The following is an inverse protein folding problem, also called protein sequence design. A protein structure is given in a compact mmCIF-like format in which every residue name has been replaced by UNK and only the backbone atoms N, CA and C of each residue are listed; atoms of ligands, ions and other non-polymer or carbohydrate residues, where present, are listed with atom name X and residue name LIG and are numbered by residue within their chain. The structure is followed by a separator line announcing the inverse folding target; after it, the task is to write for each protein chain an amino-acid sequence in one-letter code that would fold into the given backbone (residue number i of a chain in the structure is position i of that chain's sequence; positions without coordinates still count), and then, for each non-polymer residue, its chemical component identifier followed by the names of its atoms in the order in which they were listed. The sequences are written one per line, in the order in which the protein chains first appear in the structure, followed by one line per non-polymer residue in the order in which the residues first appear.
data_IF_796255628875
#
_entry.id   IF_796255628875
#
_cell.length_a   1.000
_cell.length_b   1.000
_cell.length_c   1.000
_cell.angle_alpha   90.00
_cell.angle_beta   90.00
_cell.angle_gamma   90.00
#
_symmetry.space_group_name_H-M   'P 1'
#
loop_
_entity.id
_entity.type
_entity.pdbx_description
1 polymer ?
#
# COMPACT_ATOMS: atom_id res chain seq x y z
N UNK A 1 12.39 0.44 19.26
CA UNK A 1 12.02 -0.23 20.96
C UNK A 1 10.21 -0.77 20.79
N UNK A 2 9.62 0.14 19.74
CA UNK A 2 8.17 -0.23 19.38
C UNK A 2 8.18 -1.73 18.79
N UNK A 3 8.70 -2.13 18.29
CA UNK A 3 8.81 -3.20 17.18
C UNK A 3 8.90 -4.50 17.81
N UNK A 4 10.11 -4.38 18.80
CA UNK A 4 10.39 -5.32 19.52
C UNK A 4 9.30 -5.77 20.96
N UNK A 5 8.63 -4.43 21.49
CA UNK A 5 7.62 -4.33 22.21
C UNK A 5 6.31 -5.19 21.26
N UNK A 6 5.77 -5.23 20.18
CA UNK A 6 4.91 -5.81 19.42
C UNK A 6 5.08 -6.97 19.00
N UNK A 7 6.24 -7.11 19.15
CA UNK A 7 6.65 -8.93 18.76
C UNK A 7 6.77 -9.58 20.44
N UNK A 8 7.36 -9.14 21.34
CA UNK A 8 7.52 -9.43 22.93
C UNK A 8 6.45 -8.64 23.75
N UNK A 9 5.40 -9.06 23.55
CA UNK A 9 3.63 -8.32 24.66
C UNK A 9 4.04 -8.90 25.72
N UNK A 10 3.72 -8.08 27.19
CA UNK A 10 3.38 -8.59 28.17
C UNK A 10 1.95 -9.62 28.26
N UNK A 11 2.34 -10.67 29.05
CA UNK A 11 1.31 -11.80 28.87
C UNK A 11 0.06 -11.15 29.32
N UNK A 12 -1.19 -11.78 28.76
CA UNK A 12 -2.22 -11.25 28.40
C UNK A 12 -2.74 -10.23 27.42
N UNK A 13 -1.92 -9.80 26.98
CA UNK A 13 -2.01 -8.43 25.79
C UNK A 13 -2.24 -9.01 24.44
N UNK A 14 -3.03 -8.30 23.75
CA UNK A 14 -3.34 -8.46 22.77
C UNK A 14 -2.77 -6.97 21.42
N UNK A 15 -1.98 -7.29 20.90
CA UNK A 15 -1.35 -5.98 20.12
C UNK A 15 -1.58 -6.07 18.66
N UNK A 16 -2.17 -4.85 18.41
CA UNK A 16 -2.30 -4.57 17.17
C UNK A 16 -1.54 -3.11 16.97
N UNK A 17 -0.66 -3.07 15.54
CA UNK A 17 1.01 -2.19 15.63
C UNK A 17 0.40 -1.42 14.07
N UNK A 18 0.84 -0.32 13.86
CA UNK A 18 1.06 0.58 12.73
C UNK A 18 2.42 1.69 12.64
N UNK A 19 3.18 0.84 12.15
CA UNK A 19 4.49 1.66 11.93
C UNK A 19 4.50 2.89 10.52
N UNK A 20 4.28 4.25 11.18
CA UNK A 20 4.24 5.28 9.88
C UNK A 20 5.59 5.06 9.65
N UNK A 21 5.16 5.41 7.93
CA UNK A 21 6.68 5.59 7.50
C UNK A 21 6.79 6.46 6.33
N UNK A 22 7.27 7.22 6.21
CA UNK A 22 7.30 8.62 5.12
C UNK A 22 8.23 8.18 4.10
N UNK A 23 8.98 6.70 4.64
CA UNK A 23 10.12 6.08 3.42
C UNK A 23 9.50 5.26 2.24
N UNK A 24 8.41 5.31 1.97
CA UNK A 24 7.31 4.70 1.50
C UNK A 24 6.21 5.66 1.21
N UNK A 25 5.70 6.76 0.08
CA UNK A 25 4.87 7.33 -0.37
C UNK A 25 3.24 6.48 -0.51
N UNK A 26 2.87 6.41 -0.09
CA UNK A 26 1.46 5.61 0.49
C UNK A 26 1.38 4.61 1.64
N UNK A 27 2.32 4.74 2.59
CA UNK A 27 2.37 3.97 4.13
C UNK A 27 2.72 5.06 5.15
N UNK A 28 2.40 6.01 5.02
CA UNK A 28 2.15 7.40 5.53
C UNK A 28 1.11 7.94 5.83
N UNK A 29 0.25 7.72 5.34
CA UNK A 29 -1.20 8.44 5.53
C UNK A 29 -2.26 7.52 6.29
N UNK A 30 -3.34 8.08 5.99
CA UNK A 30 -4.23 7.73 7.28
C UNK A 30 -4.98 6.29 6.70
N UNK A 31 -5.39 5.94 4.96
CA UNK A 31 -5.78 5.22 4.69
C UNK A 31 -4.79 3.83 4.99
N UNK A 32 -3.30 4.09 4.57
CA UNK A 32 -2.40 2.88 5.06
C UNK A 32 -2.84 2.64 6.09
N UNK A 33 -3.01 3.49 6.92
CA UNK A 33 -3.02 2.91 8.88
C UNK A 33 -4.47 2.42 8.27
N UNK A 34 -5.41 3.04 8.26
CA UNK A 34 -6.69 2.36 8.52
C UNK A 34 -6.44 0.60 7.75
N UNK A 35 -6.10 0.55 6.53
CA UNK A 35 -6.43 -0.94 6.06
C UNK A 35 -5.29 -1.84 6.59
N UNK A 36 -4.05 -1.34 7.12
CA UNK A 36 -3.29 -1.74 8.30
C UNK A 36 -3.98 -2.50 9.76
N UNK A 37 -4.69 -1.82 10.03
CA UNK A 37 -5.32 -1.80 11.41
C UNK A 37 -6.65 -2.62 11.46
N UNK A 38 -7.92 -2.62 10.27
CA UNK A 38 -8.80 -3.13 9.98
C UNK A 38 -8.01 -4.70 9.60
N UNK A 39 -7.02 -4.82 8.78
CA UNK A 39 -6.77 -6.09 8.83
C UNK A 39 -5.66 -7.20 9.96
N UNK A 40 -5.30 -6.34 10.94
CA UNK A 40 -5.28 -6.81 12.20
C UNK A 40 -6.14 -6.86 13.17
N UNK A 41 -7.05 -6.29 13.36
CA UNK A 41 -8.19 -6.54 14.23
C UNK A 41 -9.28 -7.45 13.65
N UNK A 42 -9.14 -7.88 12.54
CA UNK A 42 -10.07 -8.22 11.91
C UNK A 42 -9.50 -9.99 11.94
N UNK A 43 -8.46 -10.14 12.10
CA UNK A 43 -7.41 -11.07 12.22
C UNK A 43 -8.11 -11.68 13.51
N UNK A 44 -7.91 -10.86 15.03
CA UNK A 44 -8.02 -11.07 16.31
C UNK A 44 -9.82 -11.11 16.51
N UNK A 45 -10.86 -10.50 15.33
CA UNK A 45 -11.83 -11.38 15.99
C UNK A 45 -11.98 -12.54 14.99
N UNK A 46 -11.60 -12.92 13.93
CA UNK A 46 -12.04 -14.16 13.38
C UNK A 46 -12.88 -13.71 12.12
N UNK A 47 -12.65 -12.44 11.52
CA UNK A 47 -13.01 -12.14 10.16
C UNK A 47 -12.32 -11.70 9.02
N UNK A 48 -12.63 -11.88 8.34
CA UNK A 48 -11.46 -11.08 6.97
C UNK A 48 -10.96 -9.30 7.15
N UNK A 49 -9.94 -9.31 6.49
CA UNK A 49 -9.75 -8.01 6.30
C UNK A 49 -10.14 -7.35 4.86
N UNK A 50 -10.44 -8.35 4.32
CA UNK A 50 -10.42 -8.07 2.85
C UNK A 50 -11.80 -7.41 2.02
N UNK A 51 -12.88 -7.34 2.97
CA UNK A 51 -14.19 -6.81 3.24
C UNK A 51 -14.58 -5.73 3.26
N UNK A 52 -13.27 -4.83 4.04
CA UNK A 52 -13.92 -3.72 4.57
C UNK A 52 -13.34 -1.97 4.32
N UNK A 53 -13.15 -2.72 2.91
CA UNK A 53 -12.16 -0.96 2.55
C UNK A 53 -12.50 -0.30 1.31
N UNK A 54 -13.79 -0.19 1.72
CA UNK A 54 -14.93 0.68 0.49
C UNK A 54 -14.47 2.31 1.43
N UNK A 55 -14.18 3.09 0.10
CA UNK A 55 -13.60 4.53 0.22
C UNK A 55 -14.51 5.19 1.58
N UNK A 56 -16.13 5.11 1.56
CA UNK A 56 -16.65 6.12 1.96
C UNK A 56 -17.11 5.08 3.51
N UNK A 57 -16.94 4.12 3.99
CA UNK A 57 -17.47 2.87 5.65
C UNK A 57 -15.81 2.65 6.03
N UNK A 58 -14.51 2.64 5.68
CA UNK A 58 -13.58 2.19 6.49
C UNK A 58 -13.46 2.83 7.59
N UNK A 59 -13.34 3.92 8.44
CA UNK A 59 -13.95 4.24 9.37
C UNK A 59 -14.70 4.03 10.16
N UNK A 60 -15.82 3.57 9.94
CA UNK A 60 -17.05 2.90 10.26
C UNK A 60 -16.11 1.74 11.18
N UNK A 61 -16.17 1.00 9.90
CA UNK A 61 -15.27 -0.45 9.94
C UNK A 61 -14.38 -1.05 10.56
N UNK A 62 -13.65 0.32 11.18
CA UNK A 62 -12.20 0.08 11.73
C UNK A 62 -12.39 0.25 13.84
N UNK A 63 -13.80 1.47 14.02
CA UNK A 63 -13.99 1.31 15.12
C UNK A 63 -15.02 0.68 15.46
N UNK A 64 -16.07 -0.38 14.97
CA UNK A 64 -16.54 -1.99 14.84
C UNK A 64 -15.73 -2.81 15.33
N UNK A 65 -14.70 -2.94 14.18
CA UNK A 65 -13.92 -4.01 14.52
C UNK A 65 -13.05 -3.70 15.91
N UNK A 66 -12.99 -2.42 16.42
CA UNK A 66 -12.20 -2.20 17.48
C UNK A 66 -12.88 -2.40 18.68
N UNK A 67 -14.45 -2.62 18.42
CA UNK A 67 -15.26 -2.91 19.86
C UNK A 67 -15.44 -4.44 19.98
N UNK A 68 -15.16 -4.85 18.77
CA UNK A 68 -15.49 -6.08 18.81
C UNK A 68 -13.99 -7.17 19.62
N UNK A 69 -12.95 -6.57 19.20
CA UNK A 69 -11.98 -7.56 19.17
C UNK A 69 -11.93 -6.81 21.06
N UNK A 70 -12.01 -5.79 21.41
CA UNK A 70 -11.70 -5.39 22.81
C UNK A 70 -12.40 -5.99 23.69
N UNK A 71 -13.54 -6.66 23.27
CA UNK A 71 -14.78 -7.34 23.82
C UNK A 71 -14.35 -8.78 23.76
N UNK A 72 -13.65 -9.08 22.45
CA UNK A 72 -13.36 -10.50 22.28
C UNK A 72 -11.77 -11.06 23.40
N UNK A 73 -10.67 -9.62 23.59
CA UNK A 73 -9.93 -10.09 24.28
C UNK A 73 -10.14 -9.79 25.79
N UNK A 74 -11.75 -9.03 26.40
CA UNK A 74 -12.28 -8.71 27.84
C UNK A 74 -12.63 -10.33 27.85
N UNK A 75 -13.54 -11.06 26.61
CA UNK A 75 -13.81 -12.43 27.43
C UNK A 75 -12.77 -13.70 27.74
N UNK A 76 -11.61 -13.60 26.62
CA UNK A 76 -10.44 -14.34 27.54
C UNK A 76 -9.63 -14.06 27.87
N UNK A 77 -10.44 -12.73 29.44
CA UNK A 77 -9.42 -12.16 30.51
C UNK A 77 -7.84 -11.57 30.09
N UNK A 78 -7.76 -10.66 28.86
CA UNK A 78 -7.10 -10.28 28.13
C UNK A 78 -7.34 -8.73 27.99
N UNK A 79 -6.42 -7.71 27.61
CA UNK A 79 -6.48 -6.61 27.01
C UNK A 79 -5.97 -6.29 25.87
N UNK A 80 -6.64 -5.33 24.84
CA UNK A 80 -6.22 -4.86 23.69
C UNK A 80 -5.30 -4.08 23.75
N UNK A 81 -4.52 -3.70 23.04
CA UNK A 81 -3.00 -2.35 22.94
C UNK A 81 -3.29 -1.81 21.42
N UNK A 82 -3.32 -1.12 20.72
CA UNK A 82 -2.87 0.13 19.72
C UNK A 82 -1.65 0.10 20.09
N UNK A 83 -0.84 0.15 19.12
CA UNK A 83 0.46 0.87 19.10
C UNK A 83 0.52 1.31 17.74
N UNK A 84 0.57 2.61 17.82
CA UNK A 84 1.09 3.30 16.45
C UNK A 84 2.50 4.30 16.75
N UNK A 85 3.74 3.96 16.07
CA UNK A 85 5.00 3.88 15.82
C UNK A 85 5.43 4.94 14.56
N UNK A 86 5.73 6.49 14.96
CA UNK A 86 6.08 7.16 13.82
C UNK A 86 4.94 8.41 13.80
N UNK A 87 4.31 8.73 14.83
CA UNK A 87 3.17 9.91 14.42
C UNK A 87 3.59 10.86 13.37
N UNK A 88 4.75 11.14 13.77
CA UNK A 88 5.26 12.56 13.57
C UNK A 88 6.12 12.14 12.06
N UNK A 89 5.92 11.02 11.58
CA UNK A 89 6.13 10.95 9.43
C UNK A 89 4.91 10.66 9.25
N UNK A 90 3.71 11.02 9.74
CA UNK A 90 2.02 10.99 9.27
C UNK A 90 2.57 12.15 7.79
N UNK A 91 2.16 11.73 6.99
CA UNK A 91 1.56 12.95 5.41
C UNK A 91 0.69 13.67 5.91
N UNK A 92 0.15 13.58 6.69
CA UNK A 92 -1.04 14.69 7.77
C UNK A 92 -1.90 15.02 6.68
N UNK A 93 -2.78 16.08 6.80
CA UNK A 93 -3.86 16.42 5.86
C UNK A 93 -3.83 16.67 4.11
N UNK A 94 -2.59 16.75 3.56
CA UNK A 94 -2.62 16.23 2.04
C UNK A 94 -3.83 14.94 1.18
N UNK A 95 -3.79 14.24 2.00
CA UNK A 95 -4.69 13.15 1.53
C UNK A 95 -5.94 12.61 2.08
N UNK A 96 -6.44 13.18 3.07
CA UNK A 96 -7.24 13.11 4.24
C UNK A 96 -7.14 13.31 5.46
N UNK A 97 -7.89 13.08 6.80
CA UNK A 97 -7.75 13.26 8.10
C UNK A 97 -5.95 12.60 8.25
N UNK A 98 -5.44 12.80 9.41
CA UNK A 98 -4.27 12.98 9.98
C UNK A 98 -4.27 11.59 10.94
N UNK A 99 -3.43 10.75 10.96
CA UNK A 99 -3.44 9.38 11.95
C UNK A 99 -3.71 9.96 13.07
N UNK A 100 -3.19 10.65 13.47
CA UNK A 100 -3.78 10.89 14.91
C UNK A 100 -5.22 11.59 14.98
N UNK A 101 -5.75 12.20 14.07
CA UNK A 101 -7.40 12.28 14.15
C UNK A 101 -8.36 10.60 13.92
N UNK A 102 -7.38 10.33 13.46
CA UNK A 102 -8.18 8.75 12.88
C UNK A 102 -8.59 8.41 14.27
N UNK A 103 -7.25 7.89 15.93
CA UNK A 103 -7.73 7.27 16.93
C UNK A 103 -8.50 7.26 17.42
N UNK A 104 -9.64 7.09 18.41
CA UNK A 104 -10.76 7.12 19.02
C UNK A 104 -10.25 8.16 20.32
N UNK A 105 -11.15 8.52 20.53
CA UNK A 105 -10.91 10.15 21.36
C UNK A 105 -11.62 9.18 22.68
N UNK A 106 -12.40 8.34 22.76
CA UNK A 106 -12.86 7.39 23.64
C UNK A 106 -12.95 5.82 23.76
N UNK A 107 -11.77 5.22 22.97
CA UNK A 107 -11.42 3.48 23.05
C UNK A 107 -12.45 3.20 24.37
N UNK A 108 -12.84 1.64 23.81
CA UNK A 108 -13.41 0.58 24.58
C UNK A 108 -12.55 0.37 25.84
N UNK A 109 -13.11 0.40 26.93
CA UNK A 109 -12.45 -0.01 28.44
C UNK A 109 -11.65 -0.49 28.59
N UNK A 110 -11.39 -2.10 27.85
CA UNK A 110 -10.51 -2.91 28.17
C UNK A 110 -9.23 -2.82 26.55
N UNK A 111 -9.42 -1.33 25.52
CA UNK A 111 -8.61 -0.90 25.02
C UNK A 111 -7.62 0.37 25.29
N UNK A 112 -6.52 -0.29 24.91
CA UNK A 112 -5.60 0.74 25.50
C UNK A 112 -4.87 1.37 23.80
N UNK A 113 -4.50 2.79 23.66
CA UNK A 113 -3.83 3.09 22.77
C UNK A 113 -2.39 3.79 23.19
N UNK A 114 -1.13 2.94 22.63
CA UNK A 114 0.03 3.37 22.78
C UNK A 114 0.54 4.75 21.44
N UNK A 115 0.73 5.49 21.70
CA UNK A 115 1.43 6.11 20.52
C UNK A 115 3.04 6.47 20.96
N UNK A 116 3.67 6.64 19.69
CA UNK A 116 4.98 6.98 19.69
C UNK A 116 5.61 7.65 18.88
N UNK A 117 5.90 9.14 18.87
CA UNK A 117 6.18 10.20 18.03
C UNK A 117 7.62 10.85 18.71
N UNK A 118 8.59 11.54 17.01
CA UNK A 118 9.55 12.80 17.78
C UNK A 118 8.49 13.88 18.67
N UNK A 119 9.19 14.53 19.10
CA UNK A 119 8.71 15.85 19.44
C UNK A 119 7.93 17.09 18.41
N UNK A 120 8.77 16.93 17.28
CA UNK A 120 8.41 17.50 15.81
C UNK A 120 8.39 16.80 14.92
N UNK A 121 7.54 16.89 14.04
CA UNK A 121 5.99 18.26 14.11
C UNK A 121 5.36 18.00 15.64
N UNK A 122 4.66 18.99 15.54
CA UNK A 122 3.64 19.07 17.03
C UNK A 122 2.21 17.86 16.31
N UNK A 123 1.69 17.71 17.01
CA UNK A 123 0.00 17.43 16.94
C UNK A 123 -0.74 17.92 16.06
N UNK A 124 -0.95 16.83 14.85
CA UNK A 124 -1.95 17.92 13.85
C UNK A 124 -2.93 18.62 14.04
N UNK A 125 -3.31 19.73 13.52
CA UNK A 125 -4.20 21.00 13.94
C UNK A 125 -5.34 20.74 13.82
N UNK A 126 -6.13 19.28 12.90
CA UNK A 126 -7.09 18.88 12.45
C UNK A 126 -7.76 17.96 14.20
N UNK A 127 -6.54 17.10 14.85
CA UNK A 127 -7.31 16.72 16.16
C UNK A 127 -7.48 18.03 17.40
N UNK A 128 -9.06 17.66 17.56
CA UNK A 128 -9.86 18.60 18.27
C UNK A 128 -9.39 18.49 19.29
N UNK A 129 -9.60 19.80 19.84
CA UNK A 129 -9.27 20.57 21.37
C UNK A 129 -9.12 19.25 22.38
N UNK A 130 -10.68 18.79 22.38
CA UNK A 130 -10.68 17.85 23.52
C UNK A 130 -9.62 16.54 23.52
N UNK A 131 -9.36 15.87 22.15
CA UNK A 131 -8.41 15.02 22.29
C UNK A 131 -7.54 14.31 23.18
N UNK A 132 -7.56 13.21 23.47
CA UNK A 132 -6.67 13.12 24.85
C UNK A 132 -4.67 13.22 24.78
N UNK A 133 -4.85 12.44 23.31
CA UNK A 133 -3.19 13.20 22.79
C UNK A 133 -3.26 14.85 23.05
N UNK A 134 -4.17 15.50 23.04
CA UNK A 134 -3.67 17.42 23.37
C UNK A 134 -3.98 17.45 24.69
N UNK A 135 -4.22 16.20 25.79
CA UNK A 135 -4.20 16.81 27.38
C UNK A 135 -2.98 15.82 27.96
N UNK A 136 -2.71 14.82 26.89
CA UNK A 136 -1.89 13.93 27.70
C UNK A 136 -0.08 14.33 27.75
N UNK A 137 0.26 14.54 28.98
CA UNK A 137 1.96 14.42 29.22
C UNK A 137 2.39 13.51 28.98
N UNK A 138 3.15 13.38 27.81
CA UNK A 138 4.05 12.39 27.03
C UNK A 138 5.31 12.13 27.90
N UNK A 139 5.29 10.79 27.65
CA UNK A 139 6.57 10.32 28.40
C UNK A 139 7.62 10.27 27.90
N UNK A 140 8.72 11.27 27.97
CA UNK A 140 10.25 11.26 27.35
C UNK A 140 10.66 10.19 27.35
N UNK A 141 11.27 9.47 26.55
CA UNK A 141 12.09 8.42 26.53
C UNK A 141 13.69 9.08 26.45
N UNK A 142 14.77 8.45 27.32
CA UNK A 142 15.89 9.10 26.85
C UNK A 142 16.53 8.57 26.12
N UNK A 143 16.99 9.11 24.99
CA UNK A 143 18.50 8.77 23.57
C UNK A 143 18.95 7.61 24.42
N UNK A 144 18.41 6.30 24.05
CA UNK A 144 19.18 4.89 24.21
C UNK A 144 20.90 4.95 23.78
N UNK A 145 21.96 4.79 24.40
CA UNK A 145 22.92 4.87 24.39
C UNK A 145 23.57 3.99 23.31
N UNK A 146 22.77 2.67 23.12
CA UNK A 146 23.03 1.78 21.50
C UNK A 146 22.58 2.33 20.78
N UNK A 147 21.74 3.78 20.47
CA UNK A 147 21.29 4.84 19.73
C UNK A 147 21.74 5.68 19.35
N UNK A 148 22.64 6.46 20.31
CA UNK A 148 23.40 8.14 19.81
C UNK A 148 24.35 7.38 19.02
N UNK A 149 24.93 5.98 19.12
CA UNK A 149 26.11 5.55 18.01
C UNK A 149 25.53 5.32 16.39
N UNK A 150 24.34 4.90 16.13
CA UNK A 150 23.84 4.39 15.11
C UNK A 150 23.60 5.86 14.73
N UNK A 151 22.94 6.82 14.70
CA UNK A 151 22.53 8.00 13.97
C UNK A 151 23.84 8.66 13.47
N UNK A 152 24.67 9.14 14.54
CA UNK A 152 26.19 9.70 14.63
C UNK A 152 26.56 8.85 13.28
N UNK A 153 26.67 7.15 13.40
CA UNK A 153 27.56 6.56 12.22
C UNK A 153 27.00 6.66 11.02
N UNK A 154 25.72 6.53 10.94
CA UNK A 154 24.70 6.47 9.77
C UNK A 154 24.98 8.31 9.13
N UNK A 155 24.73 9.05 9.61
CA UNK A 155 25.26 10.49 9.25
C UNK A 155 26.64 10.47 8.86
N UNK A 156 27.72 10.39 9.45
CA UNK A 156 29.13 9.72 9.30
C UNK A 156 29.15 9.12 7.85
N UNK A 157 28.30 7.82 7.68
CA UNK A 157 28.63 7.29 6.75
C UNK A 157 28.07 8.04 5.31
N UNK A 158 26.67 8.53 5.21
CA UNK A 158 26.41 9.65 4.34
C UNK A 158 27.44 10.29 3.99
N UNK A 159 28.20 11.29 4.60
CA UNK A 159 29.11 12.55 4.46
C UNK A 159 30.19 11.56 3.99
N UNK A 160 30.50 10.51 4.28
CA UNK A 160 31.86 9.59 3.68
C UNK A 160 31.45 9.12 2.40
N UNK A 161 30.22 9.05 2.43
CA UNK A 161 29.23 8.66 0.74
C UNK A 161 29.21 9.85 -0.29
N UNK A 162 29.23 10.72 0.39
CA UNK A 162 28.93 11.68 -0.53
C UNK A 162 30.26 12.81 -0.82
N UNK A 163 31.73 12.39 -0.34
CA UNK A 163 32.79 12.87 -0.46
C UNK A 163 33.30 11.57 -1.36
N UNK A 164 32.89 10.44 -1.68
CA UNK A 164 32.89 9.51 -2.43
C UNK A 164 33.17 9.29 -3.87
N UNK A 165 33.57 8.40 -4.55
CA UNK A 165 33.63 8.25 -5.68
C UNK A 165 32.47 9.04 -6.44
N UNK A 166 32.78 8.96 -7.77
CA UNK A 166 32.06 10.05 -8.28
C UNK A 166 30.39 9.13 -8.46
N UNK A 167 30.62 7.72 -9.19
CA UNK A 167 29.46 6.80 -9.15
C UNK A 167 28.71 6.26 -8.26
N UNK A 168 29.45 6.91 -6.89
CA UNK A 168 28.87 6.28 -5.66
C UNK A 168 27.90 7.44 -5.24
N UNK A 169 28.10 8.63 -5.34
CA UNK A 169 27.11 10.08 -5.36
C UNK A 169 26.21 9.74 -6.40
N UNK A 170 26.32 9.26 -7.81
CA UNK A 170 25.31 9.50 -8.65
C UNK A 170 24.29 7.87 -8.02
N UNK A 171 24.88 7.22 -7.65
CA UNK A 171 23.85 6.02 -7.23
C UNK A 171 22.99 6.47 -5.84
N UNK A 172 23.85 6.91 -5.08
CA UNK A 172 23.24 7.65 -3.75
C UNK A 172 21.71 8.64 -4.27
N UNK A 173 22.31 9.86 -5.21
CA UNK A 173 21.57 10.73 -5.56
C UNK A 173 20.66 10.44 -6.71
N UNK A 174 20.60 9.24 -6.97
CA UNK A 174 19.54 8.31 -7.80
C UNK A 174 18.89 8.14 -6.97
N UNK A 175 19.07 7.12 -5.72
CA UNK A 175 18.38 6.03 -5.14
C UNK A 175 17.36 7.65 -3.83
N UNK A 176 18.19 8.76 -3.72
CA UNK A 176 17.45 9.85 -3.16
C UNK A 176 16.65 10.36 -4.12
N UNK A 177 16.73 10.50 -5.07
CA UNK A 177 15.63 11.23 -6.34
C UNK A 177 14.60 10.53 -6.65
N UNK A 178 14.70 9.32 -6.45
CA UNK A 178 13.46 8.15 -6.96
C UNK A 178 12.54 8.45 -6.18
N UNK A 179 12.90 9.05 -4.49
CA UNK A 179 11.41 8.49 -3.84
C UNK A 179 11.08 7.03 -3.65
N UNK A 180 11.97 6.01 -3.93
CA UNK A 180 11.69 4.83 -3.93
C UNK A 180 12.67 3.58 -4.32
N UNK A 181 12.45 2.54 -4.36
CA UNK A 181 13.81 1.57 -4.77
C UNK A 181 13.76 1.59 -5.87
N UNK A 182 14.73 0.77 -6.13
CA UNK A 182 15.51 1.11 -7.67
C UNK A 182 16.09 -0.22 -7.72
N UNK A 183 16.23 -1.49 -9.24
CA UNK A 183 16.92 -2.71 -8.63
C UNK A 183 18.21 -2.06 -9.16
N UNK A 184 18.95 -2.84 -9.36
CA UNK A 184 20.28 -3.27 -9.61
C UNK A 184 20.50 -3.15 -11.10
N UNK A 185 19.22 -3.65 -11.96
CA UNK A 185 19.19 -2.96 -13.31
C UNK A 185 18.99 -2.07 -13.82
N UNK A 186 18.09 -1.30 -13.00
CA UNK A 186 18.02 0.15 -13.38
C UNK A 186 19.27 1.12 -12.84
N UNK A 187 20.04 0.78 -11.58
CA UNK A 187 20.96 1.56 -11.52
C UNK A 187 22.10 1.34 -12.45
N UNK A 188 22.26 0.27 -13.19
CA UNK A 188 22.86 -0.24 -14.63
C UNK A 188 22.30 0.88 -15.47
N UNK A 189 21.20 0.79 -16.21
CA UNK A 189 20.68 1.25 -17.24
C UNK A 189 20.84 2.97 -16.93
N UNK A 190 21.11 3.66 -15.19
CA UNK A 190 20.60 5.08 -15.23
C UNK A 190 22.04 5.19 -15.11
N UNK A 191 22.87 4.69 -14.52
CA UNK A 191 24.47 5.19 -14.43
C UNK A 191 25.46 4.92 -15.70
N UNK A 192 24.97 3.95 -16.31
CA UNK A 192 25.43 3.01 -17.79
C UNK A 192 26.98 2.67 -16.92
N UNK A 193 26.78 2.54 -16.03
CA UNK A 193 28.03 1.36 -15.75
C UNK A 193 28.07 -0.15 -15.76
N UNK A 194 28.88 -0.98 -15.64
CA UNK A 194 28.61 -2.23 -15.38
C UNK A 194 28.42 -2.79 -14.11
N UNK A 195 27.20 -3.82 -14.34
CA UNK A 195 26.92 -4.28 -12.87
C UNK A 195 27.67 -4.56 -11.81
N UNK A 196 28.62 -5.56 -12.04
CA UNK A 196 29.75 -6.07 -11.09
C UNK A 196 30.40 -4.74 -10.47
N UNK A 197 30.38 -3.04 -10.69
CA UNK A 197 31.22 -2.29 -10.30
C UNK A 197 29.96 -1.97 -9.06
N UNK A 198 28.44 -1.81 -9.79
CA UNK A 198 27.64 -1.45 -8.71
C UNK A 198 26.99 -2.66 -7.64
N UNK A 199 27.40 -3.51 -7.60
CA UNK A 199 27.15 -4.45 -6.60
C UNK A 199 28.24 -4.83 -5.76
N UNK A 200 29.88 -4.29 -6.27
CA UNK A 200 31.24 -4.06 -4.91
C UNK A 200 30.72 -2.88 -4.50
N UNK A 201 30.40 -2.07 -5.15
CA UNK A 201 30.16 -0.58 -4.09
C UNK A 201 28.99 -1.05 -3.24
N UNK A 202 27.59 -1.55 -3.43
CA UNK A 202 26.24 -1.84 -2.85
C UNK A 202 26.98 -2.88 -1.73
N UNK A 203 28.34 -3.86 -1.89
CA UNK A 203 28.39 -4.99 -0.99
C UNK A 203 29.02 -4.17 0.08
N UNK A 204 29.43 -3.01 -0.14
CA UNK A 204 30.42 -2.59 0.41
C UNK A 204 29.80 -1.81 2.02
N UNK A 205 29.97 -0.61 2.20
CA UNK A 205 29.56 0.28 3.67
C UNK A 205 28.44 1.23 3.18
N UNK A 206 28.87 1.14 1.66
CA UNK A 206 26.82 1.66 1.06
C UNK A 206 25.64 0.56 1.33
N UNK A 207 25.58 -0.37 1.40
CA UNK A 207 24.59 -1.45 1.48
C UNK A 207 24.67 -1.38 2.97
N UNK A 208 24.77 -1.20 3.67
CA UNK A 208 24.45 -0.18 5.29
C UNK A 208 23.79 -0.04 4.95
N UNK A 209 23.49 1.48 4.58
CA UNK A 209 22.86 2.71 5.24
C UNK A 209 21.94 2.90 3.97
N UNK A 210 22.19 1.67 2.62
CA UNK A 210 20.87 1.58 1.31
C UNK A 210 20.61 0.03 1.79
N UNK A 211 19.24 -0.31 2.32
CA UNK A 211 19.06 -1.76 2.70
C UNK A 211 18.60 -2.19 1.32
N UNK A 212 18.48 -3.60 1.06
CA UNK A 212 17.77 -4.32 0.19
C UNK A 212 16.87 -4.78 1.02
N UNK A 213 15.42 -4.31 0.26
CA UNK A 213 14.07 -5.04 0.52
C UNK A 213 13.99 -5.53 -0.86
N UNK A 214 12.81 -6.55 -0.69
CA UNK A 214 12.08 -7.26 -1.53
C UNK A 214 11.00 -6.79 -1.43
N UNK A 215 10.92 -6.18 -2.91
CA UNK A 215 9.35 -5.79 -3.15
C UNK A 215 8.20 -5.94 -2.89
N UNK A 216 6.89 -5.61 -2.18
CA UNK A 216 6.03 -6.54 -2.10
C UNK A 216 4.96 -7.19 -3.24
N UNK A 217 5.27 -8.08 -3.76
CA UNK A 217 4.40 -8.94 -4.88
C UNK A 217 2.98 -7.99 -5.36
N UNK A 218 2.93 -7.50 -6.07
CA UNK A 218 1.69 -7.36 -6.67
C UNK A 218 1.50 -7.87 -7.52
N UNK A 219 0.06 -8.54 -7.53
CA UNK A 219 -0.20 -9.29 -8.44
C UNK A 219 0.46 -9.71 -9.64
N UNK A 220 0.90 -10.84 -10.48
CA UNK A 220 1.84 -11.35 -11.03
C UNK A 220 3.04 -11.05 -11.14
N UNK A 221 3.68 -10.47 -9.55
CA UNK A 221 4.83 -9.80 -10.13
C UNK A 221 5.67 -10.55 -9.30
N UNK A 222 6.92 -11.06 -9.85
CA UNK A 222 7.60 -11.39 -8.81
C UNK A 222 8.22 -10.46 -7.49
N UNK A 223 8.70 -10.55 -6.20
CA UNK A 223 9.51 -9.71 -5.42
C UNK A 223 10.38 -9.68 -5.96
N UNK A 224 10.97 -8.16 -6.78
CA UNK A 224 11.87 -7.68 -7.13
C UNK A 224 12.90 -7.22 -5.78
N UNK A 225 14.61 -7.55 -5.40
CA UNK A 225 15.24 -7.12 -4.81
C UNK A 225 15.70 -4.91 -5.19
N UNK A 226 15.20 -4.69 -4.16
CA UNK A 226 15.22 -2.95 -4.68
C UNK A 226 16.23 -2.34 -3.58
N UNK A 227 16.84 -1.43 -3.92
CA UNK A 227 17.54 -0.56 -3.04
C UNK A 227 17.18 0.64 -2.56
N UNK A 228 17.02 1.03 -1.42
CA UNK A 228 16.09 2.01 -0.65
C UNK A 228 17.17 2.54 0.73
N UNK A 229 16.77 3.41 1.09
CA UNK A 229 17.62 4.00 2.47
C UNK A 229 16.78 2.73 3.29
N UNK A 230 17.53 2.75 4.70
CA UNK A 230 17.15 1.95 5.95
C UNK A 230 15.93 2.56 6.72
N UNK A 231 16.68 4.02 6.84
CA UNK A 231 15.99 4.94 7.49
C UNK A 231 15.94 6.53 6.95
N UNK A 232 14.18 6.90 7.09
CA UNK A 232 13.95 7.75 6.57
C UNK A 232 14.65 9.21 6.84
N UNK A 233 15.53 9.20 8.01
CA UNK A 233 16.57 10.32 8.64
C UNK A 233 17.15 10.50 7.91
N UNK A 234 17.93 9.12 6.98
CA UNK A 234 18.62 9.11 6.09
C UNK A 234 18.07 9.70 4.98
N UNK A 235 17.28 9.21 3.97
CA UNK A 235 17.07 9.81 2.75
C UNK A 235 16.88 11.59 3.51
N UNK A 236 16.09 12.09 4.18
CA UNK A 236 15.67 13.40 4.46
C UNK A 236 17.34 14.04 4.51
N UNK A 237 17.99 13.33 5.50
CA UNK A 237 19.65 13.98 5.21
C UNK A 237 20.08 14.26 3.99
N UNK A 238 19.97 12.82 3.13
CA UNK A 238 20.68 13.12 1.70
C UNK A 238 19.92 14.00 0.64
N UNK A 239 18.42 13.95 1.19
CA UNK A 239 18.12 15.10 0.43
C UNK A 239 18.39 16.24 0.52
N UNK A 240 18.70 17.16 1.86
CA UNK A 240 19.25 18.09 2.09
C UNK A 240 20.21 18.39 1.33
N UNK A 241 21.44 17.23 1.79
CA UNK A 241 22.91 17.47 1.58
C UNK A 241 23.23 17.37 -0.14
N UNK A 242 21.89 17.13 -1.14
CA UNK A 242 22.10 17.86 -2.78
C UNK A 242 21.71 18.58 -2.93
N UNK A 243 20.34 19.07 -2.29
CA UNK A 243 19.33 20.54 -1.75
C UNK A 243 19.32 20.55 -3.40
N UNK A 244 19.82 21.52 -3.93
CA UNK A 244 19.66 21.34 -5.72
C UNK A 244 19.93 20.78 -6.62
N UNK A 245 20.95 19.89 -6.27
CA UNK A 245 21.80 18.90 -7.50
C UNK A 245 20.83 17.93 -7.54
N UNK A 246 19.73 17.84 -6.25
CA UNK A 246 18.42 16.42 -6.62
C UNK A 246 17.90 16.28 -7.99
N UNK A 247 18.01 18.09 -8.71
CA UNK A 247 16.85 18.38 -10.09
C UNK A 247 17.55 17.44 -10.83
N UNK A 248 19.43 17.48 -10.98
CA UNK A 248 19.49 17.20 -11.89
C UNK A 248 19.55 15.02 -12.18
N UNK A 249 20.01 14.58 -11.05
CA UNK A 249 19.06 13.20 -11.10
C UNK A 249 17.65 13.14 -11.26
N UNK A 250 16.55 13.60 -10.98
CA UNK A 250 15.27 13.43 -10.70
C UNK A 250 15.41 13.65 -13.13
N UNK A 251 15.76 14.54 -13.73
CA UNK A 251 16.01 14.68 -14.76
C UNK A 251 16.74 13.41 -15.78
N UNK A 252 17.54 12.70 -14.90
CA UNK A 252 18.00 11.49 -15.73
C UNK A 252 16.84 10.73 -15.68
N UNK A 253 16.15 9.96 -14.23
CA UNK A 253 14.32 9.93 -14.53
C UNK A 253 13.64 9.68 -15.25
N UNK A 254 13.74 11.29 -15.50
CA UNK A 254 12.82 11.64 -16.49
C UNK A 254 13.11 11.48 -18.14
N UNK A 255 13.99 11.15 -18.33
CA UNK A 255 14.89 10.98 -19.99
C UNK A 255 14.69 9.42 -19.74
N UNK A 256 14.95 8.93 -18.65
CA UNK A 256 15.01 7.43 -18.59
C UNK A 256 13.59 6.88 -18.34
N UNK A 257 12.51 7.86 -18.14
CA UNK A 257 11.17 7.22 -19.16
C UNK A 257 10.94 7.98 -20.32
N UNK A 258 11.36 8.98 -20.75
CA UNK A 258 10.64 9.36 -22.38
C UNK A 258 11.33 8.28 -22.93
N UNK A 259 12.53 7.45 -22.82
CA UNK A 259 13.22 6.60 -23.78
C UNK A 259 12.23 5.17 -23.74
N UNK A 260 11.42 4.79 -22.37
CA UNK A 260 10.82 3.50 -22.57
C UNK A 260 9.63 4.26 -22.82
N UNK A 261 9.19 5.39 -23.17
CA UNK A 261 7.78 6.10 -23.76
C UNK A 261 7.98 6.09 -25.09
N UNK A 262 8.89 6.24 -25.73
CA UNK A 262 9.11 5.93 -27.36
C UNK A 262 9.87 4.69 -27.78
N UNK A 263 9.43 3.73 -27.19
CA UNK A 263 9.75 2.34 -27.27
C UNK A 263 8.51 1.76 -26.75
N UNK A 264 7.33 2.84 -26.59
CA UNK A 264 5.96 2.14 -26.59
C UNK A 264 5.88 0.89 -25.24
N UNK A 265 7.05 1.28 -24.28
CA UNK A 265 6.68 0.55 -23.06
C UNK A 265 7.05 -0.92 -23.35
N UNK A 266 8.00 -1.32 -23.56
CA UNK A 266 8.44 -2.82 -24.02
C UNK A 266 8.45 -4.01 -23.02
N UNK A 267 8.29 -5.12 -23.55
CA UNK A 267 8.41 -6.44 -22.51
C UNK A 267 9.50 -6.11 -20.96
N UNK A 268 10.49 -5.51 -21.44
CA UNK A 268 11.77 -4.89 -20.69
C UNK A 268 11.54 -4.18 -19.32
N UNK A 269 10.39 -3.45 -20.01
CA UNK A 269 10.24 -2.44 -19.22
C UNK A 269 10.35 -2.46 -17.63
N UNK A 270 11.42 -1.71 -16.77
CA UNK A 270 11.57 -0.97 -15.53
C UNK A 270 10.43 -1.17 -14.67
N UNK A 271 10.13 -2.05 -13.82
CA UNK A 271 8.84 -1.63 -12.86
C UNK A 271 9.09 -0.60 -12.07
N UNK A 272 9.96 0.05 -11.54
CA UNK A 272 10.36 1.19 -11.25
C UNK A 272 8.88 2.55 -11.92
N UNK A 273 9.12 2.78 -13.49
CA UNK A 273 8.61 2.88 -14.22
C UNK A 273 7.40 3.16 -14.62
N UNK A 274 6.56 1.79 -14.02
CA UNK A 274 5.42 1.36 -13.93
C UNK A 274 4.72 1.34 -12.35
N UNK A 275 5.50 1.66 -11.71
CA UNK A 275 4.84 1.64 -10.28
C UNK A 275 5.34 2.76 -9.61
N UNK A 276 6.67 3.35 -8.96
CA UNK A 276 6.93 4.40 -8.50
C UNK A 276 6.87 5.68 -8.95
N UNK A 277 7.42 5.60 -10.95
CA UNK A 277 7.73 7.23 -11.28
C UNK A 277 6.29 7.67 -11.24
N UNK A 278 5.14 7.57 -11.03
CA UNK A 278 3.94 8.35 -11.40
C UNK A 278 3.74 8.86 -9.96
N UNK A 279 4.47 8.17 -8.81
CA UNK A 279 4.60 8.63 -7.41
C UNK A 279 5.65 9.54 -7.03
N UNK A 280 6.93 9.37 -8.08
CA UNK A 280 8.02 10.96 -7.38
C UNK A 280 7.10 11.67 -8.35
N UNK A 281 6.48 12.20 -9.63
CA UNK A 281 5.75 12.84 -10.21
C UNK A 281 4.91 13.93 -9.20
N UNK A 282 3.75 12.70 -8.53
CA UNK A 282 3.35 13.47 -7.41
C UNK A 282 3.78 14.13 -6.22
N UNK A 283 4.54 13.28 -5.63
CA UNK A 283 5.63 14.01 -4.45
C UNK A 283 6.27 15.49 -4.81
N UNK A 284 6.36 15.78 -6.61
CA UNK A 284 7.31 16.75 -6.99
C UNK A 284 6.49 17.85 -7.33
N UNK A 285 5.16 17.61 -7.10
CA UNK A 285 4.20 18.55 -8.61
C UNK A 285 4.20 18.39 -9.51
N UNK A 286 5.04 17.55 -10.25
CA UNK A 286 5.17 18.00 -11.67
C UNK A 286 4.09 16.99 -12.15
N UNK A 287 3.18 18.02 -12.38
CA UNK A 287 1.55 17.55 -12.81
C UNK A 287 1.73 17.27 -14.46
N UNK A 288 2.67 17.90 -15.20
CA UNK A 288 2.21 17.44 -16.37
C UNK A 288 3.14 16.63 -16.87
N UNK A 289 4.10 15.81 -15.76
CA UNK A 289 4.49 14.84 -15.80
C UNK A 289 3.50 13.85 -15.84
N UNK A 290 2.75 14.08 -14.73
CA UNK A 290 1.95 12.63 -13.71
C UNK A 290 0.58 13.24 -14.79
N UNK A 291 -0.09 14.00 -15.59
CA UNK A 291 -0.67 14.17 -16.57
C UNK A 291 -0.45 12.73 -17.76
N UNK A 292 0.87 13.34 -18.42
CA UNK A 292 1.60 12.52 -19.59
C UNK A 292 1.39 10.69 -19.39
N UNK A 293 1.28 10.50 -18.03
CA UNK A 293 2.16 9.14 -17.33
C UNK A 293 0.45 8.07 -17.79
N UNK A 294 -0.70 8.83 -16.84
CA UNK A 294 -2.37 8.74 -16.86
C UNK A 294 -2.89 8.68 -17.81
N UNK A 295 -2.26 9.62 -19.05
CA UNK A 295 -3.06 9.92 -20.45
C UNK A 295 -2.30 8.26 -21.46
N UNK A 296 -1.11 7.94 -20.80
CA UNK A 296 -0.90 7.15 -21.58
C UNK A 296 -1.11 5.71 -21.61
N UNK A 297 -2.16 5.34 -22.89
CA UNK A 297 -2.71 4.25 -22.87
C UNK A 297 -1.90 2.99 -22.84
N UNK A 298 -0.83 2.59 -23.49
CA UNK A 298 0.08 1.48 -23.56
C UNK A 298 0.74 1.49 -22.64
N UNK A 299 1.32 2.58 -21.68
CA UNK A 299 1.81 2.19 -20.48
C UNK A 299 0.78 1.22 -19.68
N UNK A 300 -0.45 2.14 -19.55
CA UNK A 300 -1.46 1.14 -19.20
C UNK A 300 -1.60 0.04 -19.43
N UNK A 301 -1.48 -0.63 -20.54
CA UNK A 301 -1.34 -1.75 -21.35
C UNK A 301 -0.52 -2.82 -19.93
N UNK A 302 0.58 -2.25 -20.59
CA UNK A 302 2.10 -2.67 -19.75
C UNK A 302 2.13 -3.17 -18.88
N UNK A 303 1.05 -1.60 -17.76
CA UNK A 303 0.90 -2.10 -16.19
C UNK A 303 -0.29 -3.45 -16.07
N UNK A 304 -1.11 -3.55 -16.97
CA UNK A 304 -1.96 -4.65 -17.04
C UNK A 304 -1.54 -5.74 -17.31
N UNK A 305 -1.02 -6.13 -18.24
CA UNK A 305 -0.22 -7.07 -18.65
C UNK A 305 0.81 -7.67 -17.85
N UNK A 306 1.35 -6.95 -16.95
CA UNK A 306 2.43 -7.40 -15.63
C UNK A 306 1.19 -7.80 -14.30
N UNK A 307 0.58 -7.05 -14.12
CA UNK A 307 -0.42 -6.92 -12.85
C UNK A 307 -1.84 -8.19 -13.09
N UNK A 308 -2.10 -8.11 -14.10
CA UNK A 308 -3.52 -8.81 -14.55
C UNK A 308 -4.85 -7.83 -14.50
N UNK A 309 -4.45 -6.85 -14.27
CA UNK A 309 -5.57 -5.49 -13.85
C UNK A 309 -5.20 -4.32 -13.74
N UNK A 310 -6.18 -3.22 -13.55
CA UNK A 310 -6.32 -2.12 -13.98
C UNK A 310 -6.01 -0.98 -12.73
N UNK A 311 -5.98 -2.03 -11.82
CA UNK A 311 -5.57 -1.12 -9.93
C UNK A 311 -4.67 -0.13 -10.10
N UNK A 312 -3.54 -0.36 -10.69
CA UNK A 312 -2.51 0.85 -10.45
C UNK A 312 -2.93 2.29 -11.23
N UNK A 313 -3.55 1.64 -12.64
CA UNK A 313 -3.81 2.88 -13.44
C UNK A 313 -5.03 3.79 -12.94
N UNK A 314 -5.72 3.49 -12.17
CA UNK A 314 -6.59 3.88 -11.24
C UNK A 314 -6.58 4.67 -10.31
N UNK A 315 -5.72 4.31 -9.95
CA UNK A 315 -4.49 5.44 -8.36
C UNK A 315 -3.88 6.16 -8.78
N UNK A 316 -3.31 5.87 -10.14
CA UNK A 316 -2.51 7.12 -10.69
C UNK A 316 -3.12 8.30 -11.29
N UNK A 317 -5.14 7.75 -11.77
CA UNK A 317 -5.91 8.61 -12.06
C UNK A 317 -6.06 9.24 -11.13
N UNK A 318 -6.76 8.70 -10.34
CA UNK A 318 -7.45 9.11 -8.78
C UNK A 318 -6.41 10.28 -8.39
N UNK A 319 -4.75 9.97 -8.30
CA UNK A 319 -4.26 10.80 -7.50
C UNK A 319 -3.68 12.07 -8.61
N UNK A 320 -3.64 12.00 -9.94
CA UNK A 320 -3.81 13.10 -10.77
C UNK A 320 -5.24 14.03 -10.63
N UNK A 321 -6.02 13.41 -10.93
CA UNK A 321 -7.38 13.84 -10.26
C UNK A 321 -7.06 14.61 -8.51
N UNK A 322 -7.11 14.35 -8.07
CA UNK A 322 -7.06 14.88 -6.71
C UNK A 322 -6.09 16.44 -6.70
N UNK A 323 -5.00 16.14 -7.22
CA UNK A 323 -3.75 17.36 -7.58
C UNK A 323 -4.41 17.99 -7.90
N UNK A 324 -4.89 18.05 -9.20
CA UNK A 324 -5.66 18.99 -10.23
C UNK A 324 -6.46 19.60 -9.74
N UNK A 325 -7.49 19.03 -8.70
CA UNK A 325 -8.70 19.88 -8.53
C UNK A 325 -8.07 20.53 -6.94
N UNK A 326 -6.94 20.21 -7.02
CA UNK A 326 -6.69 21.24 -5.09
C UNK A 326 -5.61 22.36 -5.89
N UNK A 327 -5.89 22.34 -7.25
CA UNK A 327 -5.38 24.02 -7.90
C UNK A 327 -6.50 24.80 -7.76
N UNK A 328 -5.70 26.17 -7.24
CA UNK A 328 -6.63 27.63 -7.25
C UNK A 328 -7.63 27.55 -8.20
N UNK A 329 -6.80 27.22 -9.60
CA UNK A 329 -7.98 27.41 -11.10
C UNK A 329 -7.32 25.77 -11.36
N UNK A 330 -8.42 25.33 -11.68
CA UNK A 330 -8.32 23.63 -12.11
C UNK A 330 -7.96 23.74 -13.33
N UNK A 331 -6.98 23.09 -13.71
CA UNK A 331 -6.83 22.65 -15.25
C UNK A 331 -8.28 21.79 -15.99
N UNK A 332 -8.89 22.35 -16.65
CA UNK A 332 -10.33 21.11 -17.14
C UNK A 332 -9.46 20.21 -17.94
N UNK A 333 -8.70 21.07 -18.70
CA UNK A 333 -8.29 20.12 -20.23
C UNK A 333 -7.94 18.87 -19.89
N UNK A 334 -6.70 19.11 -18.71
CA UNK A 334 -6.34 17.40 -18.47
C UNK A 334 -7.26 16.87 -17.63
N UNK A 335 -8.10 17.47 -16.86
CA UNK A 335 -9.14 16.91 -16.14
C UNK A 335 -10.39 15.92 -17.14
N UNK A 336 -10.20 16.71 -18.06
CA UNK A 336 -11.08 15.82 -19.05
C UNK A 336 -10.77 15.26 -19.95
N UNK A 337 -9.27 15.11 -20.06
CA UNK A 337 -8.67 13.95 -20.64
C UNK A 337 -8.45 12.54 -19.68
N UNK A 338 -8.11 13.39 -18.54
CA UNK A 338 -7.62 12.16 -17.63
C UNK A 338 -9.40 11.56 -17.19
N UNK A 339 -10.57 11.66 -17.33
CA UNK A 339 -11.38 11.35 -17.48
C UNK A 339 -11.77 10.78 -18.30
N UNK A 340 -11.82 11.14 -19.69
CA UNK A 340 -11.98 10.19 -20.80
C UNK A 340 -11.20 8.73 -20.48
N UNK A 341 -9.93 8.56 -19.71
CA UNK A 341 -8.89 7.95 -19.50
C UNK A 341 -9.78 6.93 -19.00
N UNK A 342 -10.19 7.32 -18.15
CA UNK A 342 -10.91 6.62 -16.83
C UNK A 342 -12.11 5.98 -17.26
N UNK A 343 -13.06 6.39 -18.02
CA UNK A 343 -14.02 5.92 -18.85
C UNK A 343 -13.41 4.75 -19.74
N UNK A 344 -12.55 4.63 -20.42
CA UNK A 344 -11.89 3.78 -21.52
C UNK A 344 -11.40 2.56 -20.01
N UNK A 345 -10.73 2.95 -19.40
CA UNK A 345 -10.45 1.79 -18.55
C UNK A 345 -11.69 1.30 -17.71
N UNK A 346 -12.38 1.77 -17.42
CA UNK A 346 -14.09 1.13 -17.22
C UNK A 346 -14.74 0.44 -17.90
N UNK A 347 -14.84 0.84 -19.62
CA UNK A 347 -15.37 0.10 -20.17
C UNK A 347 -14.75 -0.85 -20.93
N UNK A 348 -13.66 -0.99 -20.98
CA UNK A 348 -12.80 -2.49 -20.70
C UNK A 348 -12.80 -3.24 -20.08
N UNK A 349 -12.87 -2.75 -18.66
CA UNK A 349 -13.44 -4.18 -17.19
C UNK A 349 -14.82 -4.12 -17.18
N UNK A 350 -15.59 -3.06 -17.80
CA UNK A 350 -17.25 -3.57 -18.02
C UNK A 350 -17.10 -5.12 -18.65
N UNK A 351 -16.41 -5.42 -19.79
CA UNK A 351 -16.23 -6.30 -20.69
C UNK A 351 -15.61 -7.22 -20.00
N UNK A 352 -14.97 -7.42 -19.06
CA UNK A 352 -14.56 -8.86 -18.56
C UNK A 352 -15.35 -9.85 -18.39
N UNK A 353 -15.03 -11.32 -18.77
CA UNK A 353 -15.88 -12.21 -19.05
C UNK A 353 -15.87 -12.74 -17.35
N UNK A 354 -16.79 -12.99 -16.78
CA UNK A 354 -17.37 -13.44 -15.48
C UNK A 354 -16.02 -15.13 -15.40
N UNK A 355 -16.19 -15.79 -16.24
CA UNK A 355 -15.34 -16.73 -16.06
C UNK A 355 -13.70 -16.43 -16.51
N UNK A 356 -13.47 -15.91 -17.09
CA UNK A 356 -11.95 -15.62 -17.56
C UNK A 356 -10.97 -15.62 -16.68
N UNK A 357 -11.46 -14.87 -15.27
CA UNK A 357 -10.53 -15.32 -14.07
C UNK A 357 -10.20 -16.39 -13.57
N UNK A 358 -11.28 -17.47 -13.93
CA UNK A 358 -11.37 -18.80 -13.27
C UNK A 358 -10.55 -19.36 -14.33
N UNK A 359 -10.32 -19.61 -15.49
CA UNK A 359 -9.74 -19.82 -16.34
C UNK A 359 -7.45 -19.69 -16.21
N UNK A 360 -7.59 -18.32 -15.82
CA UNK A 360 -6.48 -17.57 -15.67
C UNK A 360 -6.01 -19.06 -14.64
N UNK A 361 -6.45 -18.54 -13.42
CA UNK A 361 -6.55 -19.58 -12.11
C UNK A 361 -6.11 -21.26 -12.79
N UNK A 362 -6.65 -21.71 -13.27
CA UNK A 362 -6.60 -23.13 -13.77
C UNK A 362 -5.29 -23.39 -14.81
N UNK A 363 -5.21 -21.93 -15.31
CA UNK A 363 -3.49 -22.35 -15.97
C UNK A 363 -2.01 -21.89 -15.03
N UNK A 364 -2.67 -21.73 -13.88
CA UNK A 364 -1.80 -21.46 -12.25
C UNK A 364 -1.53 -20.30 -12.66
N UNK A 365 -1.91 -19.33 -12.98
CA UNK A 365 -2.17 -17.87 -13.39
C UNK A 365 -2.52 -17.56 -12.11
N UNK A 366 -2.77 -18.05 -11.01
CA UNK A 366 -3.69 -17.09 -9.58
C UNK A 366 -3.50 -16.33 -9.25
N UNK A 367 -2.18 -15.41 -9.42
CA UNK A 367 -2.02 -14.01 -9.07
C UNK A 367 -2.86 -12.76 -10.00
N UNK A 368 -3.02 -13.22 -11.64
CA UNK A 368 -3.57 -12.68 -12.58
C UNK A 368 -5.11 -12.66 -12.23
N UNK A 369 -5.67 -13.97 -11.91
CA UNK A 369 -7.00 -14.24 -11.87
C UNK A 369 -7.75 -13.24 -10.63
N UNK A 370 -6.88 -13.47 -9.60
CA UNK A 370 -7.45 -12.61 -8.65
C UNK A 370 -7.41 -10.99 -9.17
N UNK A 371 -6.57 -10.68 -10.02
CA UNK A 371 -6.41 -8.65 -10.01
C UNK A 371 -7.18 -8.67 -11.59
N UNK A 372 -7.68 -10.02 -11.85
CA UNK A 372 -8.80 -9.74 -13.44
C UNK A 372 -10.31 -9.66 -12.41
N UNK A 373 -10.30 -10.55 -11.51
CA UNK A 373 -11.50 -10.29 -10.95
C UNK A 373 -11.77 -9.59 -10.10
N UNK A 374 -10.86 -8.88 -9.26
CA UNK A 374 -11.26 -7.42 -8.74
C UNK A 374 -11.36 -6.21 -9.60
N UNK A 375 -10.93 -6.25 -10.84
CA UNK A 375 -11.19 -5.46 -11.79
C UNK A 375 -12.36 -5.13 -12.13
N UNK A 376 -13.60 -6.06 -12.62
CA UNK A 376 -14.98 -6.28 -12.43
C UNK A 376 -15.73 -5.09 -11.67
N UNK A 377 -15.72 -4.05 -12.51
CA UNK A 377 -16.90 -3.19 -12.05
C UNK A 377 -17.82 -3.49 -10.99
N UNK A 378 -18.45 -4.27 -11.84
CA UNK A 378 -20.29 -4.67 -10.80
C UNK A 378 -19.54 -5.73 -10.25
N UNK A 379 -20.35 -5.54 -8.80
CA UNK A 379 -20.18 -6.12 -7.63
C UNK A 379 -20.22 -7.84 -7.52
N UNK A 380 -21.89 -7.83 -7.50
CA UNK A 380 -22.56 -9.22 -8.20
C UNK A 380 -21.43 -10.10 -9.24
N UNK A 381 -21.20 -9.12 -10.16
CA UNK A 381 -20.12 -9.89 -11.25
C UNK A 381 -18.74 -10.65 -10.73
N UNK A 382 -18.23 -9.63 -10.26
CA UNK A 382 -16.68 -9.32 -9.17
C UNK A 382 -16.78 -11.30 -8.11
N UNK A 383 -17.90 -10.65 -7.35
CA UNK A 383 -18.25 -11.77 -6.25
C UNK A 383 -18.34 -13.13 -6.67
N UNK A 384 -19.30 -13.33 -8.21
CA UNK A 384 -19.14 -14.36 -8.89
C UNK A 384 -17.91 -14.94 -9.65
N UNK A 385 -17.45 -14.20 -9.63
CA UNK A 385 -15.86 -14.22 -10.82
C UNK A 385 -14.96 -14.90 -9.68
N UNK A 386 -14.96 -13.75 -8.21
CA UNK A 386 -13.79 -14.82 -7.04
C UNK A 386 -14.69 -15.91 -6.87
N UNK A 387 -15.60 -16.25 -6.31
CA UNK A 387 -16.01 -17.88 -5.78
C UNK A 387 -15.94 -18.39 -7.35
N UNK A 388 -15.31 -18.32 -8.76
CA UNK A 388 -15.32 -19.18 -9.44
C UNK A 388 -14.04 -19.83 -9.80
N UNK A 389 -12.98 -18.71 -9.37
CA UNK A 389 -11.64 -18.93 -8.81
C UNK A 389 -11.49 -19.57 -7.82
N UNK A 390 -11.83 -19.40 -6.54
CA UNK A 390 -11.72 -20.06 -5.91
C UNK A 390 -12.25 -21.29 -5.62
N UNK A 391 -13.59 -21.83 -6.43
CA UNK A 391 -13.22 -23.42 -6.90
C UNK A 391 -12.08 -23.97 -7.46
N UNK A 392 -11.95 -23.07 -8.27
CA UNK A 392 -10.28 -23.80 -9.24
C UNK A 392 -9.20 -23.95 -8.10
N UNK A 393 -9.14 -22.82 -7.07
CA UNK A 393 -7.67 -23.21 -5.96
C UNK A 393 -7.95 -24.03 -5.48
N UNK A 394 -9.44 -24.29 -4.79
CA UNK A 394 -9.65 -25.18 -3.73
C UNK A 394 -9.40 -26.69 -4.46
N UNK A 395 -9.69 -26.92 -5.53
CA UNK A 395 -9.70 -28.20 -6.63
C UNK A 395 -7.93 -27.86 -6.80
N UNK A 396 -7.29 -27.04 -6.29
CA UNK A 396 -5.77 -27.65 -6.85
C UNK A 396 -5.61 -27.52 -5.35
N UNK A 397 -6.12 -27.52 -4.31
CA UNK A 397 -5.19 -27.79 -2.57
C UNK A 397 -4.94 -26.56 -2.23
N UNK A 398 -4.97 -25.35 -2.65
CA UNK A 398 -4.44 -24.23 -2.10
C UNK A 398 -6.27 -24.03 -0.90
N UNK A 399 -6.75 -24.40 -0.07
CA UNK A 399 -8.04 -24.40 0.99
C UNK A 399 -7.89 -22.83 1.25
N UNK A 400 -6.52 -22.41 1.71
CA UNK A 400 -6.39 -21.30 2.38
C UNK A 400 -6.88 -20.13 1.69
N UNK A 401 -6.15 -20.06 0.60
CA UNK A 401 -6.37 -19.25 -0.62
C UNK A 401 -7.57 -19.30 -1.12
N UNK A 402 -7.93 -20.29 -1.28
CA UNK A 402 -9.48 -20.08 -1.56
C UNK A 402 -10.58 -19.30 -1.08
N UNK A 403 -10.27 -20.11 1.00
CA UNK A 403 -10.70 -18.66 1.83
C UNK A 403 -10.98 -17.79 1.45
N UNK A 404 -9.47 -17.66 1.71
CA UNK A 404 -9.29 -15.67 1.49
C UNK A 404 -10.09 -15.10 0.38
N UNK A 405 -9.98 -15.92 -1.03
CA UNK A 405 -10.85 -15.35 -1.96
C UNK A 405 -12.55 -15.26 -1.35
N UNK A 406 -13.48 -16.37 -1.01
CA UNK A 406 -14.47 -16.40 -0.57
C UNK A 406 -14.67 -15.65 0.48
N UNK A 407 -13.67 -15.34 1.66
CA UNK A 407 -14.22 -14.37 2.45
C UNK A 407 -13.87 -12.64 2.26
N UNK A 408 -12.84 -12.69 1.62
CA UNK A 408 -12.89 -11.03 0.51
C UNK A 408 -14.56 -10.89 -0.27
N UNK A 409 -14.85 -12.08 -1.18
CA UNK A 409 -16.17 -11.85 -2.00
C UNK A 409 -17.52 -11.58 -0.85
N UNK A 410 -17.45 -12.15 0.10
CA UNK A 410 -18.40 -12.26 0.86
C UNK A 410 -18.82 -10.41 1.79
N UNK A 411 -17.29 -10.24 2.21
CA UNK A 411 -18.17 -9.13 2.62
C UNK A 411 -17.76 -7.73 1.76
N UNK A 412 -17.79 -8.03 0.25
CA UNK A 412 -18.41 -7.52 -0.74
C UNK A 412 -20.14 -7.78 -0.86
N UNK A 413 -20.45 -8.97 -0.62
CA UNK A 413 -22.10 -8.94 -0.29
C UNK A 413 -22.46 -7.74 0.59
N UNK A 414 -21.96 -7.29 1.40
CA UNK A 414 -22.51 -5.93 2.32
C UNK A 414 -22.98 -4.71 1.45
N UNK A 415 -21.83 -4.38 0.41
CA UNK A 415 -21.71 -3.42 -0.25
C UNK A 415 -22.81 -3.33 -0.98
N UNK A 416 -23.43 -4.75 -2.16
CA UNK A 416 -24.97 -4.55 -2.60
C UNK A 416 -25.94 -3.93 -2.06
N UNK A 417 -26.54 -3.03 -2.80
CA UNK A 417 -28.07 -2.98 -1.97
C UNK A 417 -29.00 -3.78 -1.93
N UNK A 418 -29.46 -4.03 -1.04
CA UNK A 418 -30.34 -5.21 -0.41
C UNK A 418 -31.89 -4.99 -1.38
N UNK A 419 -32.02 -4.39 -2.15
CA UNK A 419 -33.38 -4.40 -3.03
C UNK A 419 -32.73 -4.76 -4.20
N UNK A 420 -31.55 -5.40 -4.50
CA UNK A 420 -31.17 -5.76 -5.68
C UNK A 420 -31.39 -7.43 -6.16
N UNK A 421 -31.80 -7.65 -6.62
CA UNK A 421 -32.43 -9.14 -7.06
C UNK A 421 -30.77 -9.95 -6.97
N UNK A 422 -29.93 -9.75 -7.88
CA UNK A 422 -28.18 -10.47 -7.89
C UNK A 422 -27.82 -10.44 -6.71
N UNK A 423 -28.16 -9.97 -5.56
CA UNK A 423 -27.83 -10.53 -4.19
C UNK A 423 -27.84 -11.61 -4.03
N UNK A 424 -28.51 -12.70 -3.59
CA UNK A 424 -28.94 -13.97 -3.63
C UNK A 424 -28.17 -14.97 -4.40
N UNK A 425 -28.18 -14.65 -5.66
CA UNK A 425 -27.48 -15.38 -6.36
C UNK A 425 -25.99 -15.85 -6.11
N UNK A 426 -25.11 -14.12 -5.86
CA UNK A 426 -24.03 -13.81 -5.35
C UNK A 426 -23.71 -14.71 -4.26
N UNK A 427 -24.64 -14.56 -3.14
CA UNK A 427 -24.21 -15.30 -1.91
C UNK A 427 -24.56 -16.80 -1.99
N UNK A 428 -25.44 -17.45 -3.57
CA UNK A 428 -25.26 -19.16 -3.42
C UNK A 428 -23.77 -19.37 -4.27
N UNK A 429 -23.30 -18.69 -5.20
CA UNK A 429 -21.86 -18.44 -6.18
C UNK A 429 -20.94 -19.13 -4.84
N UNK A 430 -21.40 -17.68 -3.39
CA UNK A 430 -19.67 -18.38 -2.76
C UNK A 430 -20.36 -19.52 -1.99
N UNK A 431 -21.48 -19.72 -1.83
CA UNK A 431 -21.98 -20.80 -0.34
C UNK A 431 -21.37 -22.28 -1.73
N UNK A 432 -21.59 -22.35 -2.95
CA UNK A 432 -21.09 -23.59 -3.42
C UNK A 432 -19.68 -23.47 -3.58
N UNK A 433 -18.70 -22.64 -3.45
CA UNK A 433 -17.33 -22.34 -3.40
C UNK A 433 -17.00 -22.82 -2.22
N UNK A 434 -17.72 -22.16 -1.16
CA UNK A 434 -17.40 -22.46 -0.14
C UNK A 434 -17.34 -24.62 0.49
N UNK A 435 -18.49 -24.85 -0.16
CA UNK A 435 -18.80 -26.64 -0.06
C UNK A 435 -17.52 -27.35 -0.94
N UNK A 436 -17.05 -26.17 -2.09
CA UNK A 436 -15.83 -27.09 -2.71
C UNK A 436 -14.55 -27.15 -1.99
N UNK A 437 -14.45 -26.24 -1.34
CA UNK A 437 -13.01 -25.85 -0.28
C UNK A 437 -13.26 -26.55 1.01
N UNK A 438 -14.07 -27.20 1.24
CA UNK A 438 -14.38 -28.14 2.49
C UNK A 438 -14.75 -27.52 3.53
N UNK A 439 -15.25 -26.46 3.48
CA UNK A 439 -15.85 -25.35 4.67
C UNK A 439 -17.64 -25.76 4.70
N UNK A 440 -17.93 -26.45 5.39
CA UNK A 440 -19.29 -27.00 5.21
C UNK A 440 -20.06 -26.02 5.93
N UNK A 441 -19.89 -25.11 7.24
CA UNK A 441 -20.27 -24.93 7.98
C UNK A 441 -20.59 -23.53 7.39
N UNK A 442 -19.78 -22.95 6.57
CA UNK A 442 -19.40 -21.32 6.29
C UNK A 442 -20.87 -21.66 5.15
N UNK A 443 -20.93 -22.83 4.60
CA UNK A 443 -21.62 -23.14 3.05
C UNK A 443 -23.24 -22.89 3.21
N UNK A 444 -23.64 -23.74 4.74
CA UNK A 444 -24.66 -23.63 4.94
C UNK A 444 -25.36 -22.23 5.84
N UNK A 445 -24.38 -21.59 6.39
CA UNK A 445 -24.73 -20.13 6.48
C UNK A 445 -24.69 -18.98 6.01
N UNK A 446 -23.96 -19.29 4.40
CA UNK A 446 -24.17 -18.84 3.61
C UNK A 446 -25.23 -19.14 2.90
N UNK A 447 -25.55 -20.03 2.39
CA UNK A 447 -27.14 -20.52 1.99
C UNK A 447 -28.20 -19.74 2.66
N UNK A 448 -28.29 -20.20 4.30
CA UNK A 448 -29.48 -19.78 5.17
C UNK A 448 -29.65 -18.22 4.64
N UNK A 449 -28.84 -17.28 4.19
CA UNK A 449 -28.36 -15.64 4.39
C UNK A 449 -28.94 -15.50 2.70
N UNK A 450 -29.30 -16.41 1.70
CA UNK A 450 -29.65 -16.05 0.43
C UNK A 450 -31.28 -16.28 0.41
N UNK A 451 -31.79 -17.07 1.15
CA UNK A 451 -33.41 -17.30 1.20
C UNK A 451 -33.98 -16.29 1.93
N UNK A 452 -33.57 -15.32 2.85
CA UNK A 452 -34.08 -13.92 3.49
C UNK A 452 -34.03 -12.64 1.94
#
# INVERSE_FOLDING_TARGET
LMAWFVLHPPAGVDVVSFFVTARLVGQSDSNACIDALIEQLAALVGESPAGLLTPGARRGTLLRLLDDAASRSREAGRRLLLVIDGLDEDSGTATGPSIAALLACRPPAEARVLVASRPHPPIPDDVTGDHPLRAISPRQLDVSEHARGVEYRAKSELTQLLAGAQLQRDILGLITAAGGGLTLGDLEELTKKPRYEIERLLGGIFGRSVGTRTRTPVSGLSGERVYLFTHETLRLTAEQSFGKSLAAYRGWLYRWADVYRQRVWPADTPHYLLRSYARLLASTEDLAGLVACTTDQARHNRMRDITGGDALAFTEISTAQQLLLAQPVPDLTSLALIAIQRDQLTDRNRNIPIKLPAVWARIGQLTRAEALANSIPSLSSRIKAMAEVAKVVAATGDLARALRLIIGAEALVAQIPGTNDMRPEAILALASAATGGGDHDRAAALSCRSTI
#
